data_IF_331473899418
#
_entry.id   IF_331473899418
#
_cell.length_a   1.000
_cell.length_b   1.000
_cell.length_c   1.000
_cell.angle_alpha   90.00
_cell.angle_beta   90.00
_cell.angle_gamma   90.00
#
_symmetry.space_group_name_H-M   'P 1'
#
loop_
_entity.id
_entity.type
_entity.pdbx_description
1 polymer ?
#
# COMPACT_ATOMS: atom_id res chain seq x y z
N UNK A 1 -13.23 -65.74 24.63
CA UNK A 1 -12.90 -64.11 23.45
C UNK A 1 -11.76 -63.53 24.49
N UNK A 2 -10.61 -63.30 24.05
CA UNK A 2 -9.75 -62.74 24.72
C UNK A 2 -9.16 -61.35 24.06
N UNK A 3 -9.66 -60.44 24.02
CA UNK A 3 -8.95 -58.84 23.02
C UNK A 3 -7.26 -58.87 23.24
N UNK A 4 -6.85 -59.20 22.33
CA UNK A 4 -5.62 -58.55 21.81
C UNK A 4 -5.11 -56.94 21.51
N UNK A 5 -4.58 -56.44 23.21
CA UNK A 5 -3.98 -55.17 23.15
C UNK A 5 -2.78 -54.73 22.66
N UNK A 6 -3.02 -54.07 21.05
CA UNK A 6 -1.70 -53.81 20.71
C UNK A 6 -1.18 -52.51 21.43
N UNK A 7 0.16 -52.44 21.56
CA UNK A 7 0.96 -51.14 22.51
C UNK A 7 1.04 -50.51 21.27
N UNK A 8 0.64 -48.89 21.48
CA UNK A 8 1.08 -48.50 20.42
C UNK A 8 2.17 -47.78 20.87
N UNK A 9 3.02 -47.84 19.67
CA UNK A 9 4.66 -47.16 20.33
C UNK A 9 4.54 -46.33 20.91
N UNK A 10 5.67 -45.59 21.61
CA UNK A 10 5.54 -44.32 22.10
C UNK A 10 5.99 -43.28 20.65
N UNK A 11 6.71 -43.63 20.00
CA UNK A 11 7.49 -43.05 19.02
C UNK A 11 6.18 -42.79 18.06
N UNK A 12 5.54 -43.53 17.58
CA UNK A 12 4.23 -43.35 16.76
C UNK A 12 3.70 -41.98 17.19
N UNK A 13 3.03 -42.41 18.55
CA UNK A 13 2.37 -41.11 19.13
C UNK A 13 3.18 -39.58 18.81
N UNK A 14 4.41 -39.54 18.99
CA UNK A 14 4.95 -38.50 19.00
C UNK A 14 5.15 -37.77 17.44
N UNK A 15 5.46 -38.34 16.53
CA UNK A 15 5.09 -38.63 15.41
C UNK A 15 3.78 -37.72 15.10
N UNK A 16 2.57 -38.53 15.32
CA UNK A 16 1.88 -37.62 15.06
C UNK A 16 1.10 -36.79 15.91
N UNK A 17 1.64 -35.97 16.86
CA UNK A 17 1.66 -35.05 17.62
C UNK A 17 2.29 -34.11 16.96
N UNK A 18 3.67 -34.47 16.60
CA UNK A 18 4.30 -33.32 15.88
C UNK A 18 4.00 -33.07 14.13
N UNK A 19 3.17 -34.06 13.63
CA UNK A 19 2.29 -33.90 12.18
C UNK A 19 1.40 -33.18 12.79
N UNK A 20 0.37 -33.03 13.58
CA UNK A 20 -0.50 -32.00 14.08
C UNK A 20 0.09 -30.81 14.65
N UNK A 21 1.06 -30.32 15.49
CA UNK A 21 1.56 -29.30 15.05
C UNK A 21 1.79 -28.34 14.38
N UNK A 22 2.76 -29.27 13.33
CA UNK A 22 3.00 -28.70 12.04
C UNK A 22 1.74 -28.30 10.55
N UNK A 23 1.16 -29.36 11.24
CA UNK A 23 -0.01 -28.84 10.35
C UNK A 23 -0.47 -28.03 10.50
N UNK A 24 -1.21 -27.67 11.98
CA UNK A 24 -2.16 -26.46 12.50
C UNK A 24 -1.31 -25.25 12.42
N UNK A 25 0.05 -25.00 12.95
CA UNK A 25 1.32 -23.86 12.05
C UNK A 25 0.45 -23.56 10.42
N UNK A 26 0.64 -24.51 9.73
CA UNK A 26 0.25 -23.93 8.47
C UNK A 26 -1.00 -23.49 8.18
N UNK A 27 -2.43 -23.50 9.02
CA UNK A 27 -3.53 -23.16 8.58
C UNK A 27 -3.61 -22.07 8.58
N UNK A 28 -3.12 -21.50 10.24
CA UNK A 28 -3.25 -20.02 10.34
C UNK A 28 -2.43 -19.03 9.91
N UNK A 29 -1.78 -19.56 8.69
CA UNK A 29 -0.43 -18.21 8.11
C UNK A 29 -1.33 -17.46 7.02
N UNK A 30 -1.14 -16.01 7.06
CA UNK A 30 -1.90 -15.78 6.00
C UNK A 30 -1.12 -15.82 4.16
N UNK A 31 -1.41 -15.46 3.21
CA UNK A 31 -0.92 -15.87 2.13
C UNK A 31 0.33 -14.56 1.75
N UNK A 32 0.58 -13.93 2.55
CA UNK A 32 1.85 -12.95 2.62
C UNK A 32 2.69 -13.84 3.71
N UNK A 33 2.16 -14.01 4.01
CA UNK A 33 3.04 -15.13 5.30
C UNK A 33 3.45 -16.82 4.75
N UNK A 34 2.87 -16.98 3.67
CA UNK A 34 3.11 -17.98 2.91
C UNK A 34 3.85 -18.09 2.05
N UNK A 35 3.63 -17.44 1.04
CA UNK A 35 4.27 -16.75 0.29
C UNK A 35 5.40 -15.75 -0.41
N UNK A 36 5.89 -15.11 0.83
CA UNK A 36 6.87 -14.22 1.07
C UNK A 36 8.09 -14.83 1.91
N UNK A 37 8.77 -14.46 1.94
CA UNK A 37 10.04 -14.62 2.58
C UNK A 37 10.44 -13.03 3.33
N UNK A 38 10.53 -13.40 5.11
CA UNK A 38 10.62 -12.49 5.89
C UNK A 38 11.93 -12.03 6.34
N UNK A 39 11.82 -11.05 6.59
CA UNK A 39 13.46 -9.89 6.61
C UNK A 39 13.04 -8.95 7.79
N UNK A 40 14.51 -8.20 8.05
CA UNK A 40 14.65 -7.14 9.06
C UNK A 40 15.22 -5.93 8.27
N UNK A 41 15.37 -4.42 8.65
CA UNK A 41 16.06 -3.95 8.04
C UNK A 41 16.02 -2.78 9.51
N UNK A 42 17.67 -2.51 9.95
CA UNK A 42 17.50 -1.56 10.72
C UNK A 42 17.96 -0.08 10.21
N UNK A 43 16.37 0.93 10.74
CA UNK A 43 16.40 2.18 10.40
C UNK A 43 16.37 3.09 11.78
N UNK A 44 17.03 4.19 11.89
CA UNK A 44 16.64 4.96 13.09
C UNK A 44 17.11 3.81 14.72
N UNK A 45 17.88 3.48 14.31
CA UNK A 45 18.35 2.27 15.77
C UNK A 45 17.93 1.47 15.69
N UNK A 46 16.38 1.29 15.00
CA UNK A 46 14.96 0.48 15.76
C UNK A 46 15.42 -0.67 14.44
N UNK A 47 15.33 -2.02 14.52
CA UNK A 47 14.77 -3.11 13.69
C UNK A 47 13.30 -2.85 13.19
N UNK A 48 13.33 -3.06 12.04
CA UNK A 48 12.16 -2.80 11.37
C UNK A 48 11.74 -4.24 10.08
N UNK A 49 10.62 -4.86 10.01
CA UNK A 49 9.83 -6.06 9.81
C UNK A 49 9.72 -5.69 8.15
N UNK A 50 9.81 -6.58 7.41
CA UNK A 50 8.97 -6.67 6.50
C UNK A 50 8.80 -8.11 5.40
N UNK A 51 7.84 -7.92 4.98
CA UNK A 51 7.68 -9.32 3.47
C UNK A 51 7.97 -9.02 2.01
N UNK A 52 8.76 -10.08 1.69
CA UNK A 52 9.38 -9.83 -0.09
C UNK A 52 8.67 -11.10 -0.50
N UNK A 53 7.72 -10.67 -1.71
CA UNK A 53 7.54 -11.28 -2.42
C UNK A 53 7.93 -11.28 -3.80
N UNK A 54 8.68 -12.38 -4.35
CA UNK A 54 9.33 -11.86 -5.69
C UNK A 54 8.77 -13.29 -6.30
N UNK A 55 8.14 -13.04 -7.53
CA UNK A 55 7.95 -14.23 -8.69
C UNK A 55 8.69 -14.76 -8.75
N UNK A 56 8.44 -16.49 -9.47
CA UNK A 56 9.93 -17.79 -9.66
C UNK A 56 10.07 -17.48 -10.63
N UNK A 57 11.48 -17.03 -11.30
CA UNK A 57 12.67 -17.04 -12.29
C UNK A 57 12.25 -15.65 -12.91
N UNK A 58 11.88 -14.34 -11.65
CA UNK A 58 12.06 -12.70 -11.79
C UNK A 58 13.63 -12.72 -11.88
N UNK A 59 13.36 -11.69 -13.11
CA UNK A 59 14.75 -11.24 -13.80
C UNK A 59 15.86 -10.12 -12.71
N UNK A 60 16.90 -10.10 -13.01
CA UNK A 60 17.60 -9.08 -12.24
C UNK A 60 16.68 -7.42 -12.66
N UNK A 61 17.00 -6.80 -11.95
CA UNK A 61 16.59 -5.04 -11.98
C UNK A 61 14.91 -4.96 -12.49
N UNK A 62 14.05 -5.98 -12.13
CA UNK A 62 12.64 -6.04 -12.10
C UNK A 62 12.56 -4.94 -11.10
N UNK A 63 11.19 -4.41 -11.54
CA UNK A 63 10.66 -3.54 -10.33
C UNK A 63 10.30 -4.15 -9.31
N UNK A 64 9.36 -3.15 -8.23
CA UNK A 64 9.28 -3.28 -7.09
C UNK A 64 8.32 -2.26 -6.57
N UNK A 65 7.22 -3.00 -6.26
CA UNK A 65 6.23 -1.66 -5.42
C UNK A 65 6.15 -2.24 -4.32
N UNK A 66 6.01 -1.33 -3.46
CA UNK A 66 6.31 -0.89 -1.41
C UNK A 66 5.03 -0.77 -1.30
N UNK A 67 4.06 -1.45 -0.78
CA UNK A 67 2.58 -1.82 -0.05
C UNK A 67 2.55 -1.48 1.65
N UNK A 68 1.53 -0.73 1.80
CA UNK A 68 1.50 0.16 2.85
C UNK A 68 0.20 -0.46 3.49
N UNK A 69 0.53 -0.87 4.85
CA UNK A 69 -0.84 -1.42 5.83
C UNK A 69 -2.07 -0.43 5.71
N UNK A 70 -2.84 -0.64 6.54
CA UNK A 70 -3.84 0.67 7.54
C UNK A 70 -2.73 0.66 8.95
N UNK A 71 -4.03 1.75 9.46
CA UNK A 71 -4.14 1.50 10.75
C UNK A 71 -4.66 0.76 11.55
N UNK A 72 -3.69 -0.04 12.18
CA UNK A 72 -4.35 -1.27 13.24
C UNK A 72 -3.18 -2.77 12.12
N UNK A 73 -2.95 -2.23 11.13
CA UNK A 73 -2.77 -3.06 10.06
C UNK A 73 -1.31 -4.06 10.56
N UNK A 74 -0.92 -5.03 9.81
CA UNK A 74 -0.15 -5.64 9.43
C UNK A 74 0.33 -5.87 8.41
N UNK A 75 1.88 -6.29 8.14
CA UNK A 75 3.03 -6.25 7.13
C UNK A 75 2.22 -7.79 6.50
N UNK A 76 2.28 -8.62 7.54
CA UNK A 76 1.77 -9.92 7.12
C UNK A 76 0.20 -10.18 6.49
N UNK A 77 -0.35 -8.98 6.52
CA UNK A 77 -2.26 -8.91 6.07
C UNK A 77 -1.79 -8.00 4.76
N UNK A 78 -0.98 -7.58 4.07
CA UNK A 78 -0.29 -6.49 3.28
C UNK A 78 -1.76 -7.54 1.87
N UNK A 79 -1.82 -6.31 1.03
CA UNK A 79 -2.61 -6.61 -0.25
C UNK A 79 -2.18 -7.79 -1.20
N UNK A 80 -2.58 -8.98 -0.76
CA UNK A 80 -2.35 -10.37 -1.47
C UNK A 80 -2.26 -10.44 -2.87
N UNK A 81 -3.49 -10.13 -3.75
CA UNK A 81 -3.95 -9.34 -4.60
C UNK A 81 -2.69 -8.72 -5.36
N UNK A 82 -1.99 -8.23 -4.61
CA UNK A 82 -0.73 -7.42 -5.78
C UNK A 82 0.24 -8.86 -5.81
N UNK A 83 0.05 -9.37 -5.32
CA UNK A 83 0.98 -11.08 -5.32
C UNK A 83 0.69 -12.11 -7.02
N UNK A 84 -0.69 -11.85 -7.45
CA UNK A 84 -0.75 -12.28 -8.36
C UNK A 84 -0.69 -11.27 -9.65
N UNK A 85 -0.97 -10.06 -9.81
CA UNK A 85 -0.71 -9.14 -9.92
C UNK A 85 0.78 -9.18 -11.15
N UNK A 86 2.15 -9.37 -9.63
CA UNK A 86 3.20 -9.23 -9.79
C UNK A 86 3.80 -10.87 -10.62
N UNK A 87 3.31 -11.79 -10.32
CA UNK A 87 3.25 -13.31 -11.19
C UNK A 87 3.07 -13.06 -12.64
N UNK A 88 1.70 -12.17 -12.89
CA UNK A 88 1.29 -12.01 -14.09
C UNK A 88 2.48 -11.20 -14.83
N UNK A 89 3.05 -10.19 -14.63
CA UNK A 89 4.08 -8.96 -15.17
C UNK A 89 4.99 -8.28 -14.39
N UNK A 90 5.71 -9.61 -13.73
CA UNK A 90 7.30 -9.81 -13.55
C UNK A 90 7.50 -8.73 -12.72
N UNK A 91 7.15 -8.34 -11.30
CA UNK A 91 7.64 -7.51 -10.51
C UNK A 91 7.98 -7.74 -9.05
N UNK A 92 8.16 -7.34 -7.98
CA UNK A 92 8.72 -7.89 -6.54
C UNK A 92 7.45 -6.56 -6.06
N UNK A 93 6.83 -7.46 -4.84
CA UNK A 93 6.14 -6.60 -4.03
C UNK A 93 6.68 -7.01 -2.54
N UNK A 94 7.43 -5.35 -1.81
CA UNK A 94 7.64 -5.59 -0.53
C UNK A 94 6.58 -5.08 0.81
N UNK A 95 5.96 -5.70 1.35
CA UNK A 95 5.16 -5.22 2.83
C UNK A 95 6.38 -5.19 3.70
N UNK A 96 6.07 -3.60 4.26
CA UNK A 96 7.05 -3.26 5.24
C UNK A 96 5.80 -3.30 6.53
N UNK A 97 5.92 -3.07 7.82
CA UNK A 97 5.56 -2.85 9.20
C UNK A 97 6.00 -2.09 9.74
N UNK A 98 4.77 -1.13 9.66
CA UNK A 98 4.82 0.15 10.81
C UNK A 98 4.88 0.07 11.90
N UNK A 99 5.46 1.05 13.08
CA UNK A 99 6.00 0.98 14.06
C UNK A 99 4.28 1.01 15.08
N UNK A 100 4.45 0.37 16.48
CA UNK A 100 3.56 1.25 17.24
C UNK A 100 3.34 2.66 17.99
N UNK A 101 2.14 3.11 17.38
CA UNK A 101 1.97 4.47 18.28
C UNK A 101 1.89 3.99 20.01
N UNK A 102 1.52 5.32 20.38
CA UNK A 102 1.69 5.75 21.72
C UNK A 102 0.03 5.08 22.42
N UNK A 103 -0.72 4.41 21.19
CA UNK A 103 -1.45 3.69 21.85
C UNK A 103 -1.71 2.01 21.22
N UNK A 104 -0.51 1.81 21.20
CA UNK A 104 -0.21 0.24 20.70
C UNK A 104 -0.04 -0.36 19.33
N UNK A 105 -0.57 0.71 18.77
CA UNK A 105 -1.59 0.19 17.54
C UNK A 105 -0.70 0.53 16.30
N UNK A 106 -0.60 -0.83 15.31
CA UNK A 106 0.57 -0.45 14.09
C UNK A 106 -0.03 0.99 13.81
N UNK A 107 0.81 1.90 13.14
CA UNK A 107 0.87 2.49 12.38
C UNK A 107 1.61 3.39 11.49
N UNK A 108 1.56 3.76 10.34
CA UNK A 108 2.62 4.95 10.21
C UNK A 108 2.48 6.68 10.64
N UNK A 109 3.68 7.20 10.92
CA UNK A 109 3.76 8.40 11.39
C UNK A 109 3.01 9.20 10.52
N UNK A 110 1.80 9.68 10.34
CA UNK A 110 1.05 10.90 9.24
C UNK A 110 1.04 11.93 10.11
N UNK A 111 1.47 12.10 11.29
CA UNK A 111 0.88 13.17 12.38
C UNK A 111 -0.61 13.18 12.73
N UNK A 112 -1.34 11.95 13.02
CA UNK A 112 -2.44 11.79 13.95
C UNK A 112 -2.32 12.35 14.86
N UNK A 113 -3.00 12.89 15.93
CA UNK A 113 -3.66 13.48 17.58
C UNK A 113 -3.30 11.51 18.26
N UNK A 114 -2.98 11.08 17.68
CA UNK A 114 -2.97 9.59 18.26
C UNK A 114 -1.60 9.18 18.53
N UNK A 115 -0.76 9.52 17.42
CA UNK A 115 0.58 9.78 17.30
C UNK A 115 1.60 10.86 17.78
N UNK A 116 1.23 11.74 18.66
CA UNK A 116 1.87 12.84 19.27
C UNK A 116 2.95 12.24 20.13
N UNK A 117 4.05 12.94 20.45
CA UNK A 117 5.38 12.47 20.94
C UNK A 117 5.79 11.29 20.03
N UNK A 118 4.91 10.33 18.72
CA UNK A 118 6.26 9.72 17.68
C UNK A 118 7.49 10.07 17.12
N UNK A 119 8.21 9.64 17.20
CA UNK A 119 9.76 10.65 16.68
C UNK A 119 10.12 9.83 15.64
N UNK A 120 9.26 8.50 14.68
CA UNK A 120 9.20 8.05 13.58
C UNK A 120 9.50 8.34 12.58
N UNK A 121 10.23 8.71 11.60
CA UNK A 121 10.42 9.41 10.15
C UNK A 121 10.20 8.00 9.28
N UNK A 122 9.05 7.70 9.18
CA UNK A 122 8.76 6.22 8.10
C UNK A 122 8.73 6.83 6.99
N UNK A 123 8.38 8.43 6.56
CA UNK A 123 8.88 8.22 5.09
C UNK A 123 10.12 8.22 4.76
N UNK A 124 11.29 8.66 5.51
CA UNK A 124 12.64 8.36 5.71
C UNK A 124 12.62 6.98 5.77
N UNK A 125 12.36 5.98 6.49
CA UNK A 125 12.35 4.32 6.53
C UNK A 125 11.75 3.93 5.48
N UNK A 126 10.95 3.91 5.02
CA UNK A 126 10.16 3.78 3.32
C UNK A 126 11.57 3.83 2.12
N UNK A 127 12.23 4.78 1.86
CA UNK A 127 12.99 5.64 1.27
C UNK A 127 13.93 4.93 0.89
N UNK A 128 14.56 3.94 2.49
CA UNK A 128 15.86 3.61 2.36
C UNK A 128 15.36 2.47 2.81
N UNK A 129 14.41 1.75 3.15
CA UNK A 129 14.35 0.43 2.79
C UNK A 129 13.47 0.01 1.08
N UNK A 130 13.57 0.83 0.22
CA UNK A 130 12.97 0.32 -0.88
C UNK A 130 14.48 0.27 -1.87
N UNK A 131 15.55 1.53 -1.03
CA UNK A 131 16.78 1.05 -1.69
C UNK A 131 18.07 0.14 -1.25
N UNK A 132 17.41 -0.18 -0.20
CA UNK A 132 18.17 -1.61 0.84
C UNK A 132 17.68 -3.00 -0.04
N UNK A 133 16.09 -2.79 -0.36
CA UNK A 133 15.89 -3.90 -1.29
C UNK A 133 16.19 -4.24 -2.67
N UNK A 134 16.38 -2.87 -3.08
CA UNK A 134 17.00 -3.20 -4.92
C UNK A 134 18.31 -3.62 -4.72
N UNK A 135 19.44 -2.87 -3.70
CA UNK A 135 20.33 -3.68 -3.89
C UNK A 135 20.67 -4.73 -2.97
N UNK A 136 20.18 -5.31 -2.32
CA UNK A 136 19.81 -6.66 -1.42
C UNK A 136 19.74 -8.00 -2.45
N UNK A 137 18.45 -7.49 -2.92
CA UNK A 137 17.48 -8.46 -3.63
C UNK A 137 17.70 -8.28 -5.46
N UNK A 138 18.66 -7.65 -5.73
CA UNK A 138 18.77 -7.46 -7.37
C UNK A 138 17.88 -6.63 -8.44
N UNK A 139 16.67 -5.60 -7.50
CA UNK A 139 15.80 -5.07 -7.79
C UNK A 139 16.10 -3.40 -8.44
N UNK A 140 15.45 -3.33 -9.36
CA UNK A 140 15.37 -2.19 -9.72
C UNK A 140 15.56 -0.97 -8.76
N UNK A 141 16.75 -0.07 -8.96
CA UNK A 141 16.82 1.00 -8.09
C UNK A 141 16.03 2.21 -9.02
N UNK A 142 15.51 2.64 -10.06
CA UNK A 142 14.67 3.51 -10.64
C UNK A 142 13.46 2.82 -10.24
N UNK A 143 12.76 1.96 -11.20
CA UNK A 143 11.33 1.59 -11.65
C UNK A 143 10.82 1.06 -9.90
N UNK A 144 10.44 2.57 -8.86
CA UNK A 144 10.47 1.64 -7.76
C UNK A 144 9.03 2.21 -7.50
N UNK A 145 7.83 1.74 -7.43
CA UNK A 145 6.43 2.49 -7.12
C UNK A 145 6.08 2.76 -5.35
N UNK A 146 5.54 2.80 -5.63
CA UNK A 146 4.70 3.04 -3.67
C UNK A 146 3.05 2.90 -3.74
N UNK A 147 2.66 2.31 -3.03
CA UNK A 147 0.92 1.74 -2.41
C UNK A 147 0.48 1.58 -1.09
N UNK A 148 -0.38 1.94 -0.86
CA UNK A 148 -1.02 1.70 0.35
C UNK A 148 -2.33 2.37 0.75
N UNK A 149 -2.87 1.89 1.66
CA UNK A 149 -4.29 1.72 2.04
C UNK A 149 -4.69 2.49 3.24
N UNK A 150 -5.63 3.70 3.67
CA UNK A 150 -5.98 3.88 4.60
C UNK A 150 -4.51 5.04 5.15
N UNK A 151 -4.70 4.62 6.59
CA UNK A 151 -3.01 5.37 6.92
C UNK A 151 -1.78 4.86 6.25
N UNK A 152 -2.13 3.96 5.26
CA UNK A 152 -0.79 3.58 4.36
C UNK A 152 -1.04 4.79 3.20
N UNK A 153 -2.04 4.71 2.65
CA UNK A 153 -2.73 5.96 1.99
C UNK A 153 -2.03 7.19 2.34
N UNK A 154 -2.23 7.72 2.98
CA UNK A 154 -1.69 8.85 3.41
C UNK A 154 -0.40 8.98 3.58
N UNK A 155 0.46 7.84 4.17
CA UNK A 155 1.95 8.05 4.11
C UNK A 155 2.44 8.33 2.89
N UNK A 156 1.48 7.48 1.73
CA UNK A 156 1.28 8.04 -0.02
C UNK A 156 1.75 9.47 0.35
N UNK A 157 0.18 10.04 0.48
CA UNK A 157 0.02 11.82 0.10
C UNK A 157 1.73 12.57 0.67
N UNK A 158 1.91 12.22 2.16
CA UNK A 158 3.12 12.54 3.05
C UNK A 158 4.31 12.11 1.73
N UNK A 159 4.45 10.82 1.84
CA UNK A 159 5.64 10.75 1.04
C UNK A 159 5.89 11.61 -0.67
N UNK A 160 4.61 11.41 -1.33
CA UNK A 160 4.88 12.35 -2.40
C UNK A 160 5.26 14.43 -1.95
N UNK A 161 4.75 14.78 -1.19
CA UNK A 161 5.13 15.80 -0.80
C UNK A 161 6.90 15.87 -0.26
N UNK A 162 7.14 15.11 0.65
CA UNK A 162 8.33 15.15 1.48
C UNK A 162 9.95 14.59 0.38
N UNK A 163 8.97 13.82 -0.49
CA UNK A 163 10.20 12.63 -1.07
C UNK A 163 9.80 12.81 -3.17
N UNK A 164 9.38 13.43 -3.33
CA UNK A 164 8.68 13.73 -4.43
C UNK A 164 9.72 12.70 -5.76
N UNK A 165 10.48 12.56 -5.90
CA UNK A 165 11.78 11.52 -6.47
C UNK A 165 11.93 10.59 -6.15
N UNK A 166 11.49 9.70 -4.91
CA UNK A 166 11.85 8.58 -4.40
C UNK A 166 11.16 7.35 -5.19
N UNK A 167 10.02 7.24 -5.43
CA UNK A 167 8.91 6.58 -6.16
C UNK A 167 8.75 7.16 -7.55
N UNK A 168 8.55 6.02 -8.66
CA UNK A 168 8.16 6.73 -10.63
C UNK A 168 6.77 6.82 -10.21
N UNK A 169 6.37 6.49 -9.58
CA UNK A 169 4.65 6.75 -9.42
C UNK A 169 3.72 6.53 -7.79
N UNK A 170 3.07 7.27 -7.33
CA UNK A 170 2.55 6.49 -6.10
C UNK A 170 1.05 5.85 -6.18
N UNK A 171 0.43 5.30 -5.75
CA UNK A 171 -1.08 5.16 -5.35
C UNK A 171 -1.49 5.06 -3.92
N UNK A 172 -2.46 5.70 -3.55
CA UNK A 172 -3.08 5.60 -2.34
C UNK A 172 -4.58 5.10 -2.51
N UNK A 173 -5.15 4.09 -1.71
CA UNK A 173 -6.21 4.00 -1.61
C UNK A 173 -7.22 4.12 -0.39
N UNK A 174 -7.75 5.44 -0.07
CA UNK A 174 -9.00 5.30 0.83
C UNK A 174 -7.55 6.21 1.84
N UNK A 175 -6.84 6.92 1.02
CA UNK A 175 -6.27 7.70 1.72
C UNK A 175 -6.46 9.23 2.18
N UNK A 176 -5.91 10.12 3.14
CA UNK A 176 -6.27 11.82 3.45
C UNK A 176 -4.93 12.04 3.25
N UNK A 177 -5.50 13.43 3.16
CA UNK A 177 -4.63 14.86 3.18
C UNK A 177 -5.05 15.66 4.39
N UNK A 178 -4.17 14.92 5.72
CA UNK A 178 -4.22 16.26 6.92
C UNK A 178 -3.80 17.48 6.55
N UNK A 179 -4.29 17.86 6.89
CA UNK A 179 -4.15 20.07 7.29
C UNK A 179 -3.01 20.08 7.18
N UNK A 180 -2.36 19.39 8.45
CA UNK A 180 -0.80 19.80 9.08
C UNK A 180 -0.28 19.30 7.73
N UNK A 181 -0.26 18.60 6.65
CA UNK A 181 0.52 18.01 5.67
C UNK A 181 0.92 19.54 4.62
N UNK A 182 -0.41 20.40 4.47
CA UNK A 182 -0.65 21.58 3.56
C UNK A 182 0.63 22.56 3.73
N UNK A 183 1.49 22.87 4.58
CA UNK A 183 2.41 23.88 4.75
C UNK A 183 3.93 22.97 4.00
N UNK A 184 3.36 21.72 3.63
CA UNK A 184 5.03 20.82 2.84
C UNK A 184 4.65 21.30 1.09
N UNK A 185 3.56 21.24 0.85
CA UNK A 185 3.51 21.36 -0.46
C UNK A 185 4.06 20.47 -1.43
N UNK A 186 3.39 20.09 -2.69
CA UNK A 186 3.89 19.61 -4.23
C UNK A 186 5.21 20.67 -4.85
N UNK A 187 6.28 20.39 -4.52
CA UNK A 187 7.34 21.15 -5.10
C UNK A 187 8.16 20.59 -5.99
N UNK A 188 7.01 19.34 -6.56
CA UNK A 188 7.30 18.56 -8.00
C UNK A 188 6.34 17.83 -8.50
N UNK A 189 6.15 17.63 -10.00
CA UNK A 189 5.01 16.65 -10.71
C UNK A 189 5.58 14.85 -9.90
N UNK A 190 4.59 14.24 -9.57
CA UNK A 190 4.66 13.21 -9.15
C UNK A 190 3.24 12.22 -9.92
N UNK A 191 3.73 11.49 -10.47
CA UNK A 191 2.45 10.53 -10.72
C UNK A 191 1.28 10.29 -9.63
N UNK A 192 0.25 10.10 -9.40
CA UNK A 192 -0.40 9.80 -8.56
C UNK A 192 -1.86 9.37 -8.91
N UNK A 193 -2.34 8.01 -8.02
CA UNK A 193 -3.24 7.36 -8.37
C UNK A 193 -4.30 7.83 -7.10
N UNK A 194 -5.47 7.80 -6.45
CA UNK A 194 -6.17 7.63 -5.36
C UNK A 194 -7.26 6.95 -5.49
N UNK A 195 -7.75 5.60 -5.34
CA UNK A 195 -9.22 5.23 -4.87
C UNK A 195 -9.66 5.10 -3.96
N UNK A 196 -11.05 5.73 -4.20
CA UNK A 196 -12.05 6.76 -2.95
C UNK A 196 -13.79 6.25 -2.85
N UNK A 197 -13.89 5.99 -1.94
CA UNK A 197 -15.68 5.58 -1.93
C UNK A 197 -16.38 6.93 -1.15
N UNK A 198 -17.18 7.31 -1.77
CA UNK A 198 -17.83 8.38 -1.74
C UNK A 198 -18.74 8.50 -0.42
N UNK A 199 -18.79 6.88 0.16
CA UNK A 199 -19.80 7.10 1.44
C UNK A 199 -18.58 6.08 2.83
N UNK A 200 -17.59 6.42 2.01
CA UNK A 200 -16.12 6.36 3.29
C UNK A 200 -16.47 6.81 4.79
N UNK A 201 -16.70 6.35 5.65
CA UNK A 201 -17.23 6.76 6.80
C UNK A 201 -16.02 6.68 8.01
N UNK A 202 -14.94 6.58 7.36
CA UNK A 202 -13.42 6.27 8.05
C UNK A 202 -12.48 7.49 7.64
N UNK A 203 -12.41 7.69 6.31
CA UNK A 203 -11.63 8.14 5.75
C UNK A 203 -12.43 8.78 4.55
N UNK A 204 -13.50 10.34 5.12
CA UNK A 204 -14.55 11.13 4.99
C UNK A 204 -14.55 11.50 3.26
N UNK A 205 -15.05 11.15 2.08
CA UNK A 205 -14.89 11.93 0.86
C UNK A 205 -15.26 13.53 0.80
N UNK A 206 -16.00 13.90 1.74
CA UNK A 206 -16.31 15.28 1.99
C UNK A 206 -14.65 15.67 2.94
N UNK A 207 -14.02 15.43 3.33
CA UNK A 207 -13.14 15.31 4.58
C UNK A 207 -13.53 15.97 5.90
N UNK A 208 -13.08 15.96 6.90
CA UNK A 208 -13.48 16.25 8.78
C UNK A 208 -12.56 17.43 8.83
N UNK A 209 -12.66 18.95 8.45
CA UNK A 209 -11.56 19.60 8.87
C UNK A 209 -12.20 20.39 10.29
N UNK A 210 -13.04 19.75 10.89
CA UNK A 210 -13.60 19.85 12.62
C UNK A 210 -12.57 18.48 13.17
N UNK A 211 -11.89 17.93 12.69
CA UNK A 211 -11.59 16.59 13.54
C UNK A 211 -12.56 15.65 14.13
N UNK A 212 -13.75 15.46 13.35
CA UNK A 212 -14.69 14.77 14.06
C UNK A 212 -14.54 13.73 14.59
N UNK A 213 -14.01 12.84 13.17
CA UNK A 213 -13.33 11.33 13.49
C UNK A 213 -12.31 11.35 14.47
N UNK A 214 -11.68 12.11 14.74
CA UNK A 214 -10.38 12.01 15.38
C UNK A 214 -8.71 11.68 14.75
N UNK A 215 -9.09 11.42 13.30
CA UNK A 215 -7.73 11.55 12.47
C UNK A 215 -7.26 12.62 12.45
N UNK A 216 -7.64 13.54 12.78
CA UNK A 216 -6.55 14.79 12.77
C UNK A 216 -7.37 15.75 11.69
N UNK A 217 -7.54 16.91 11.84
CA UNK A 217 -8.25 17.27 10.27
C UNK A 217 -7.78 17.29 9.14
N UNK A 218 -8.58 17.05 7.97
CA UNK A 218 -8.31 16.78 6.69
C UNK A 218 -9.46 17.26 5.46
N UNK A 219 -8.77 16.71 4.60
CA UNK A 219 -9.43 17.60 3.42
C UNK A 219 -10.16 16.75 2.41
N UNK A 220 -10.88 17.39 1.97
CA UNK A 220 -11.70 16.22 1.17
C UNK A 220 -11.30 16.09 0.25
N UNK A 221 -11.51 14.88 -0.60
CA UNK A 221 -11.00 13.67 -1.35
C UNK A 221 -10.34 14.73 -2.83
N UNK A 222 -11.59 15.51 -3.68
CA UNK A 222 -11.65 16.06 -4.64
C UNK A 222 -10.36 17.84 -4.52
N UNK A 223 -10.53 17.82 -3.34
CA UNK A 223 -9.86 19.08 -3.07
C UNK A 223 -8.15 18.69 -3.04
N UNK A 224 -7.82 17.20 -2.09
CA UNK A 224 -6.37 16.80 -2.20
C UNK A 224 -5.87 16.27 -3.39
N UNK A 225 -6.81 15.87 -4.22
CA UNK A 225 -6.43 15.56 -5.78
C UNK A 225 -5.84 17.08 -6.38
N UNK A 226 -6.45 17.86 -6.32
CA UNK A 226 -6.45 19.09 -6.95
C UNK A 226 -5.15 19.84 -6.49
N UNK A 227 -4.70 19.93 -5.61
CA UNK A 227 -3.51 20.46 -5.43
C UNK A 227 -2.40 19.63 -6.06
N UNK A 228 -2.10 17.99 -6.41
CA UNK A 228 -1.94 17.44 -6.58
C UNK A 228 -1.31 17.80 -8.65
N UNK A 229 -2.66 17.69 -9.05
CA UNK A 229 -3.45 18.32 -10.06
C UNK A 229 -2.57 19.64 -10.64
N UNK A 230 -2.63 20.56 -9.81
CA UNK A 230 -2.10 21.73 -10.02
C UNK A 230 -0.55 21.81 -9.84
N UNK A 231 0.36 20.97 -9.33
CA UNK A 231 1.56 20.94 -9.33
C UNK A 231 2.24 20.09 -10.52
N UNK A 232 1.37 18.92 -10.93
CA UNK A 232 1.87 18.28 -11.99
C UNK A 232 1.51 19.19 -12.84
N UNK A 233 1.01 20.13 -13.17
CA UNK A 233 0.18 21.31 -14.37
C UNK A 233 -0.61 20.50 -15.37
N UNK A 234 -1.66 19.63 -15.09
CA UNK A 234 -2.27 19.11 -15.66
C UNK A 234 -3.29 20.13 -16.45
N UNK A 235 -3.84 19.71 -17.99
CA UNK A 235 -4.52 20.74 -18.22
C UNK A 235 -5.46 20.60 -19.22
N UNK A 236 -5.71 19.00 -18.72
CA UNK A 236 -7.09 18.03 -19.76
C UNK A 236 -7.38 16.99 -18.81
N UNK A 237 -9.07 16.98 -18.77
CA UNK A 237 -9.35 15.94 -17.71
C UNK A 237 -10.01 15.04 -18.72
N UNK A 238 -9.93 13.70 -18.59
CA UNK A 238 -10.97 12.80 -19.26
C UNK A 238 -11.73 12.16 -18.18
N UNK A 239 -12.92 12.09 -18.49
CA UNK A 239 -13.75 11.18 -17.48
C UNK A 239 -14.08 9.66 -18.10
N UNK A 240 -14.18 8.50 -17.06
CA UNK A 240 -14.54 7.61 -17.90
C UNK A 240 -15.51 6.20 -16.59
N UNK A 241 -16.67 6.12 -17.34
CA UNK A 241 -17.64 5.39 -16.61
C UNK A 241 -16.98 3.69 -16.76
N UNK A 242 -16.34 3.05 -15.62
CA UNK A 242 -15.63 1.66 -15.92
C UNK A 242 -17.77 0.73 -15.94
N UNK A 243 -17.05 -0.13 -16.21
CA UNK A 243 -18.38 -1.14 -16.72
C UNK A 243 -18.76 -1.61 -15.10
N UNK A 244 -20.05 -1.75 -14.84
CA UNK A 244 -20.59 -2.38 -13.56
C UNK A 244 -20.41 -3.49 -13.11
N UNK A 245 -20.06 -3.93 -11.80
CA UNK A 245 -19.81 -5.12 -11.26
C UNK A 245 -21.02 -5.50 -10.59
N UNK A 246 -21.34 -7.23 -10.97
CA UNK A 246 -22.14 -7.82 -10.64
C UNK A 246 -22.04 -7.61 -8.87
N UNK A 247 -23.35 -6.74 -7.71
CA UNK A 247 -23.04 -6.87 -6.48
C UNK A 247 -21.89 -5.55 -6.25
N UNK A 248 -21.26 -4.93 -7.17
CA UNK A 248 -20.19 -3.40 -6.50
C UNK A 248 -21.02 -2.44 -7.21
N UNK A 249 -20.11 -1.46 -6.82
CA UNK A 249 -20.73 0.23 -6.70
C UNK A 249 -20.21 0.87 -8.33
N UNK A 250 -20.49 1.76 -9.02
CA UNK A 250 -20.37 2.46 -10.17
C UNK A 250 -18.81 3.44 -9.59
N UNK A 251 -18.23 2.96 -10.58
CA UNK A 251 -16.79 3.17 -10.55
C UNK A 251 -16.64 4.36 -11.54
N UNK A 252 -16.10 5.48 -11.56
CA UNK A 252 -15.53 6.83 -12.55
C UNK A 252 -14.32 7.17 -12.49
N UNK A 253 -13.75 6.99 -12.89
CA UNK A 253 -12.38 7.32 -13.22
C UNK A 253 -12.15 9.04 -14.19
N UNK A 254 -11.89 9.61 -13.29
CA UNK A 254 -11.15 11.28 -13.93
C UNK A 254 -9.51 10.96 -13.82
N UNK A 255 -9.29 11.01 -15.18
CA UNK A 255 -7.87 11.09 -16.00
C UNK A 255 -7.71 12.31 -15.43
N UNK A 256 -6.74 13.01 -15.28
CA UNK A 256 -5.90 14.46 -15.65
C UNK A 256 -4.58 14.29 -15.82
N UNK A 257 -4.44 15.19 -17.37
CA UNK A 257 -3.10 14.21 -18.04
C UNK A 257 -2.63 15.43 -18.51
N UNK A 258 -1.66 15.77 -19.38
CA UNK A 258 -1.05 16.89 -20.68
C UNK A 258 -0.14 18.05 -19.28
N UNK A 259 0.28 17.16 -18.20
CA UNK A 259 0.82 18.27 -17.61
C UNK A 259 2.78 18.18 -17.60
N UNK A 260 3.36 18.34 -16.47
CA UNK A 260 5.00 18.06 -16.47
C UNK A 260 5.26 16.80 -16.34
N UNK A 261 6.67 16.50 -17.57
CA UNK A 261 6.89 15.46 -17.24
C UNK A 261 7.44 15.12 -15.81
N UNK A 262 6.87 13.75 -15.92
CA UNK A 262 7.47 13.06 -14.37
C UNK A 262 8.79 12.58 -13.97
N UNK A 263 9.70 12.80 -15.05
CA UNK A 263 11.19 12.71 -15.44
C UNK A 263 11.83 13.36 -16.18
N UNK A 264 12.86 13.40 -16.31
CA UNK A 264 13.67 14.42 -17.45
C UNK A 264 13.15 12.56 -18.82
N UNK A 265 12.07 13.43 -19.55
CA UNK A 265 12.30 12.20 -21.02
C UNK A 265 11.46 11.26 -21.11
N UNK A 266 10.51 11.40 -19.65
CA UNK A 266 9.71 10.69 -19.16
C UNK A 266 8.25 11.13 -20.15
N UNK A 267 6.99 9.97 -19.50
CA UNK A 267 5.93 10.54 -19.97
C UNK A 267 4.89 12.16 -19.04
N UNK A 268 4.08 12.70 -18.94
CA UNK A 268 3.60 13.25 -18.00
C UNK A 268 2.87 12.56 -16.74
N UNK A 269 2.96 13.69 -15.78
CA UNK A 269 2.76 13.11 -14.51
C UNK A 269 1.56 13.47 -14.39
N UNK A 270 0.51 11.98 -14.91
CA UNK A 270 -0.91 12.16 -14.49
C UNK A 270 -1.32 11.88 -13.50
N UNK A 271 -3.00 12.36 -13.10
CA UNK A 271 -3.22 12.03 -11.71
C UNK A 271 -4.10 11.27 -12.21
N UNK A 272 -4.51 10.13 -11.39
CA UNK A 272 -5.69 9.32 -11.73
C UNK A 272 -6.70 9.22 -10.45
N UNK A 273 -8.26 9.64 -10.59
CA UNK A 273 -8.70 9.25 -9.16
C UNK A 273 -9.58 8.68 -9.60
N UNK A 274 -9.95 7.43 -9.07
CA UNK A 274 -11.03 6.32 -9.38
C UNK A 274 -12.20 6.71 -8.23
N UNK A 275 -13.01 7.24 -8.44
CA UNK A 275 -14.36 7.75 -7.70
C UNK A 275 -15.36 6.19 -7.93
N UNK A 276 -15.39 5.60 -6.38
CA UNK A 276 -16.70 5.02 -6.44
C UNK A 276 -17.53 5.26 -5.48
N UNK A 277 -18.79 5.62 -6.55
CA UNK A 277 -20.01 5.91 -5.59
C UNK A 277 -20.79 4.88 -5.24
N UNK A 278 -20.88 5.24 -3.69
CA UNK A 278 -21.27 4.53 -2.25
C UNK A 278 -20.22 3.38 -1.77
N UNK A 279 -19.25 3.53 -2.17
CA UNK A 279 -18.12 2.79 -2.08
C UNK A 279 -18.01 3.36 -0.65
N UNK A 280 -17.13 2.08 0.44
CA UNK A 280 -17.15 2.16 1.44
C UNK A 280 -15.06 2.31 1.85
N UNK A 281 -14.94 2.39 3.13
CA UNK A 281 -13.45 2.21 3.65
C UNK A 281 -13.22 1.21 2.97
N UNK A 282 -12.46 0.69 1.47
CA UNK A 282 -11.85 -0.54 1.28
C UNK A 282 -10.90 -0.03 0.20
N UNK A 283 -10.62 -1.33 -0.17
CA UNK A 283 -9.69 -1.33 -1.21
C UNK A 283 -10.28 -1.59 -3.02
N UNK A 284 -11.95 -1.57 -2.75
CA UNK A 284 -12.85 -1.49 -3.24
C UNK A 284 -12.58 -2.80 -4.97
N UNK A 285 -12.53 -4.18 -4.27
CA UNK A 285 -11.83 -5.22 -5.39
C UNK A 285 -13.47 -5.61 -5.15
N UNK A 286 -14.70 -5.19 -4.59
CA UNK A 286 -15.83 -5.61 -5.47
C UNK A 286 -16.48 -4.76 -6.58
N UNK A 287 -15.62 -3.85 -6.38
CA UNK A 287 -16.12 -2.60 -7.75
C UNK A 287 -14.87 -2.66 -8.95
N UNK A 288 -13.88 -2.79 -8.79
CA UNK A 288 -12.86 -2.97 -9.73
C UNK A 288 -11.69 -3.86 -9.52
N UNK A 289 -10.96 -4.15 -10.46
CA UNK A 289 -9.67 -4.67 -9.96
C UNK A 289 -8.58 -3.75 -9.66
N UNK A 290 -8.92 -3.48 -8.52
CA UNK A 290 -7.36 -2.01 -7.81
C UNK A 290 -6.31 -2.46 -8.04
N UNK A 291 -6.21 -3.92 -7.53
CA UNK A 291 -4.42 -4.45 -7.72
C UNK A 291 -3.96 -4.36 -9.37
N UNK A 292 -4.73 -4.57 -10.27
CA UNK A 292 -4.42 -4.36 -11.97
C UNK A 292 -4.27 -3.02 -12.28
N UNK A 293 -5.31 -2.18 -11.74
CA UNK A 293 -5.22 -0.56 -12.15
C UNK A 293 -3.87 -0.12 -11.79
N UNK A 294 -3.40 -0.65 -10.41
CA UNK A 294 -2.64 0.22 -9.45
C UNK A 294 -1.56 -0.21 -10.78
N UNK A 295 -0.90 -1.67 -10.88
CA UNK A 295 0.45 -2.09 -11.63
C UNK A 295 -0.40 -1.03 -13.59
N UNK A 296 -1.30 -0.99 -13.94
CA UNK A 296 -1.56 -0.56 -15.06
C UNK A 296 -1.44 0.98 -15.24
N UNK A 297 -1.52 1.47 -13.70
CA UNK A 297 -1.24 2.82 -13.93
C UNK A 297 0.59 2.97 -13.33
N UNK A 298 1.29 2.35 -12.48
CA UNK A 298 2.61 1.84 -12.28
C UNK A 298 3.61 1.60 -13.54
N UNK A 299 2.84 1.07 -14.72
CA UNK A 299 3.53 -0.03 -15.79
C UNK A 299 3.98 1.95 -16.46
N UNK A 300 3.23 2.48 -16.71
CA UNK A 300 3.01 3.97 -17.61
C UNK A 300 4.53 4.79 -17.35
N UNK A 301 5.26 4.18 -15.95
CA UNK A 301 6.03 4.84 -15.93
C UNK A 301 7.31 4.34 -15.89
N UNK A 302 7.87 3.12 -16.20
CA UNK A 302 8.97 2.07 -16.62
C UNK A 302 10.26 2.32 -17.36
#
# INVERSE_FOLDING_TARGET
MTAIKVPISKTLATLIVLAICLGLQAQDRTPVQQRCSYHTFRHGGVEREFYLYKPAGLAPDSPVVICLHGYTGSAANGKAGLMDVADRNGFAVCYPQGLKDPKGNSSWNVGYPSQEGMKTDDVDFIVKLSRHISREFGLSRENIFLTGMSNGGEMCYLTAQKKPKAFKAIASIAGLTLTDMMPLRYRRPVPFMEVHGTEDRTSEWTGDPENKGGWGAYLAVPVSISYIIAANGCISETTTRLPLREGGNQVILHHFQGGKPAFKGGPSADVLLYEVIGGNHSWSDKDMDTCDAIWSFFSRYL
#
